data_IF_880716058010
#
_entry.id   IF_880716058010
#
_cell.length_a   1.000
_cell.length_b   1.000
_cell.length_c   1.000
_cell.angle_alpha   90.00
_cell.angle_beta   90.00
_cell.angle_gamma   90.00
#
_symmetry.space_group_name_H-M   'P 1'
#
loop_
_entity.id
_entity.type
_entity.pdbx_description
1 polymer ?
#
# COMPACT_ATOMS: atom_id res chain seq x y z
N UNK A 1 -17.60 -16.27 10.11
CA UNK A 1 -16.08 -16.87 9.43
C UNK A 1 -15.54 -15.50 8.66
N UNK A 2 -14.26 -14.76 8.65
CA UNK A 2 -14.00 -13.97 7.60
C UNK A 2 -12.77 -14.27 7.00
N UNK A 3 -13.39 -14.58 5.49
CA UNK A 3 -12.94 -14.80 4.29
C UNK A 3 -12.62 -13.93 3.30
N UNK A 4 -11.91 -14.35 2.79
CA UNK A 4 -11.20 -13.43 0.95
C UNK A 4 -11.33 -14.40 0.37
N UNK A 5 -11.60 -13.84 -1.37
CA UNK A 5 -11.50 -15.30 -2.21
C UNK A 5 -10.45 -14.15 -3.31
N UNK A 6 -9.21 -14.82 -3.63
CA UNK A 6 -7.78 -14.75 -4.24
C UNK A 6 -7.77 -15.59 -5.15
N UNK A 7 -7.84 -15.31 -6.66
CA UNK A 7 -7.05 -16.24 -7.53
C UNK A 7 -8.27 -17.82 -7.75
N UNK A 8 -9.28 -17.55 -7.22
CA UNK A 8 -10.15 -19.10 -6.91
C UNK A 8 -10.21 -19.20 -5.58
N UNK A 9 -9.05 -19.07 -4.97
CA UNK A 9 -9.05 -19.81 -3.74
C UNK A 9 -9.51 -18.96 -2.69
N UNK A 10 -9.99 -19.45 -1.02
CA UNK A 10 -10.51 -18.68 -0.45
C UNK A 10 -9.28 -18.78 0.96
N UNK A 11 -9.70 -17.49 1.48
CA UNK A 11 -8.14 -17.41 3.04
C UNK A 11 -8.96 -16.57 4.07
N UNK A 12 -8.43 -17.16 5.15
CA UNK A 12 -9.46 -16.40 6.42
C UNK A 12 -7.99 -16.45 6.89
N UNK A 13 -8.46 -15.60 7.66
CA UNK A 13 -7.33 -14.39 8.50
C UNK A 13 -8.00 -12.81 8.67
N UNK A 14 -6.68 -12.06 8.41
CA UNK A 14 -6.47 -10.66 8.27
C UNK A 14 -5.84 -9.70 7.01
N UNK A 15 -6.14 -8.72 6.91
CA UNK A 15 -5.55 -8.12 6.19
C UNK A 15 -4.50 -6.81 6.80
N UNK A 16 -3.28 -6.67 6.18
CA UNK A 16 -2.73 -5.46 6.80
C UNK A 16 -2.62 -4.43 5.41
N UNK A 17 -3.45 -3.22 5.98
CA UNK A 17 -3.64 -1.74 5.44
C UNK A 17 -2.50 -0.78 5.39
N UNK A 18 -1.46 -0.57 5.07
CA UNK A 18 -0.45 0.86 5.19
C UNK A 18 -0.58 2.45 3.93
N UNK A 19 -0.31 2.90 4.96
CA UNK A 19 0.00 4.22 4.16
C UNK A 19 1.80 4.43 3.93
N UNK A 20 2.10 4.53 2.73
CA UNK A 20 3.81 5.14 3.00
C UNK A 20 4.19 6.56 2.30
N UNK A 21 5.26 7.13 2.28
CA UNK A 21 5.36 8.33 1.94
C UNK A 21 6.02 7.70 0.58
N UNK A 22 6.14 8.23 -1.02
CA UNK A 22 6.07 8.31 -1.96
C UNK A 22 7.81 8.16 -2.13
N UNK A 23 8.01 9.39 -1.60
CA UNK A 23 9.65 10.10 -1.75
C UNK A 23 10.42 8.61 -0.85
N UNK A 24 10.37 8.75 0.45
CA UNK A 24 11.08 8.14 1.45
C UNK A 24 10.91 6.78 1.52
N UNK A 25 9.21 6.53 1.58
CA UNK A 25 9.31 4.86 0.92
C UNK A 25 8.71 4.18 2.50
N UNK A 26 9.10 5.26 3.38
CA UNK A 26 8.91 4.78 5.37
C UNK A 26 6.93 4.76 4.89
N UNK A 27 6.76 3.65 6.03
CA UNK A 27 5.32 3.25 6.37
C UNK A 27 5.04 4.56 7.58
N UNK A 28 3.96 5.43 7.49
CA UNK A 28 3.53 6.42 8.13
C UNK A 28 2.16 6.16 9.11
N UNK A 29 0.89 4.87 8.62
CA UNK A 29 0.00 4.06 9.01
C UNK A 29 0.14 2.86 8.84
N UNK A 30 -0.35 2.43 9.75
CA UNK A 30 -0.98 0.80 9.34
C UNK A 30 -2.35 0.15 10.53
N UNK A 31 -3.22 0.24 9.43
CA UNK A 31 -4.42 -0.24 9.78
C UNK A 31 -4.28 -1.99 9.85
N UNK A 32 -5.12 -2.50 10.80
CA UNK A 32 -5.30 -3.73 10.33
C UNK A 32 -7.26 -4.03 10.23
N UNK A 33 -7.30 -5.14 9.52
CA UNK A 33 -8.74 -5.57 9.26
C UNK A 33 -8.62 -7.04 9.37
N UNK A 34 -10.22 -7.47 9.45
CA UNK A 34 -10.70 -8.57 9.09
C UNK A 34 -10.66 -9.12 7.78
N UNK A 35 -9.99 -9.98 6.90
CA UNK A 35 -10.12 -10.30 5.67
C UNK A 35 -11.25 -10.29 4.68
N UNK A 36 -12.65 -9.94 5.14
CA UNK A 36 -13.49 -9.52 4.31
C UNK A 36 -13.92 -8.17 4.00
N UNK A 37 -12.77 -7.31 5.05
CA UNK A 37 -13.25 -6.22 4.73
C UNK A 37 -12.76 -5.37 3.45
N UNK A 38 -13.86 -4.26 2.75
CA UNK A 38 -13.01 -4.22 1.14
C UNK A 38 -11.72 -2.85 1.40
N UNK A 39 -10.71 -2.88 0.86
CA UNK A 39 -9.53 -2.17 0.77
C UNK A 39 -10.12 -0.84 0.54
N UNK A 40 -10.96 -0.57 0.02
CA UNK A 40 -11.65 1.20 -0.52
C UNK A 40 -12.22 1.09 0.75
N UNK A 41 -12.45 0.65 1.73
CA UNK A 41 -13.36 1.56 2.63
C UNK A 41 -12.36 2.06 4.15
N UNK A 42 -10.87 1.43 3.63
CA UNK A 42 -9.92 1.82 4.76
C UNK A 42 -9.42 2.70 4.35
N UNK A 43 -9.16 3.53 3.20
CA UNK A 43 -8.40 4.56 2.77
C UNK A 43 -8.51 5.79 3.64
N UNK A 44 -9.59 6.36 4.37
CA UNK A 44 -9.84 7.59 5.22
C UNK A 44 -9.02 6.98 6.65
N UNK A 45 -9.00 5.73 6.69
CA UNK A 45 -7.69 5.70 7.74
C UNK A 45 -6.42 5.73 7.63
N UNK A 46 -6.08 5.54 6.20
CA UNK A 46 -4.84 5.82 6.18
C UNK A 46 -3.92 6.76 5.93
N UNK A 47 -5.13 7.80 5.29
CA UNK A 47 -4.74 9.21 5.12
C UNK A 47 -4.32 10.43 6.26
N UNK A 48 -3.75 11.06 6.33
CA UNK A 48 -3.58 12.13 7.66
C UNK A 48 -3.64 13.39 7.10
N UNK A 49 -3.73 13.74 5.88
CA UNK A 49 -4.85 14.92 5.14
C UNK A 49 -4.50 15.65 5.05
N UNK A 50 -2.91 15.83 5.00
CA UNK A 50 -1.76 16.68 3.69
C UNK A 50 -1.78 16.27 2.61
N UNK A 51 -1.88 15.26 2.37
CA UNK A 51 -1.71 14.47 0.54
C UNK A 51 -2.26 15.09 -0.49
N UNK A 52 -1.28 15.27 -1.44
CA UNK A 52 -1.42 16.24 -2.74
C UNK A 52 -1.94 15.27 -3.32
N UNK A 53 -1.25 13.86 -3.92
CA UNK A 53 -1.63 12.54 -4.31
C UNK A 53 -1.63 11.22 -3.63
N UNK A 54 -2.62 10.45 -4.01
CA UNK A 54 -2.50 9.12 -3.64
C UNK A 54 -2.59 7.97 -4.86
N UNK A 55 -1.61 7.12 -4.48
CA UNK A 55 -1.55 5.88 -5.40
C UNK A 55 -2.01 4.82 -4.93
N UNK A 56 -2.81 4.39 -5.06
CA UNK A 56 -3.31 2.90 -5.45
C UNK A 56 -3.65 1.98 -6.29
N UNK A 57 -3.89 0.57 -5.78
CA UNK A 57 -4.24 -0.28 -7.01
C UNK A 57 -5.46 -0.41 -7.39
N UNK A 58 -5.95 -0.96 -8.40
CA UNK A 58 -6.96 -1.55 -9.30
C UNK A 58 -8.42 -1.28 -7.99
N UNK A 59 -8.20 -2.55 -6.77
CA UNK A 59 -8.69 -2.78 -5.60
C UNK A 59 -9.43 -1.49 -4.84
N UNK A 60 -9.05 -0.42 -5.28
CA UNK A 60 -9.26 1.25 -4.57
C UNK A 60 -10.03 1.76 -5.80
N UNK A 61 -10.42 1.15 -6.86
CA UNK A 61 -11.25 1.85 -8.01
C UNK A 61 -13.05 2.24 -6.94
N UNK A 62 -12.99 3.67 -7.54
CA UNK A 62 -14.29 4.32 -7.06
C UNK A 62 -14.36 5.30 -5.66
N UNK A 63 -12.56 4.81 -4.87
CA UNK A 63 -12.24 5.81 -4.15
C UNK A 63 -12.79 6.86 -3.88
N UNK A 64 -12.59 7.94 -4.81
CA UNK A 64 -12.41 9.39 -5.41
C UNK A 64 -14.21 9.67 -5.64
N UNK A 65 -15.11 8.63 -5.49
CA UNK A 65 -16.66 8.70 -5.08
C UNK A 65 -16.82 8.39 -3.75
N UNK A 66 -16.53 8.29 -3.25
CA UNK A 66 -16.90 8.45 -1.83
C UNK A 66 -17.10 9.24 -0.86
N UNK A 67 -18.01 9.54 -0.07
CA UNK A 67 -18.47 11.04 0.69
C UNK A 67 -17.27 11.14 1.63
N UNK A 68 -16.79 10.36 2.03
CA UNK A 68 -15.60 10.53 3.38
C UNK A 68 -14.58 11.14 2.28
N UNK A 69 -14.49 11.32 0.61
CA UNK A 69 -13.26 12.10 -0.19
C UNK A 69 -13.88 12.61 -1.11
N UNK A 70 -14.76 13.43 -1.31
CA UNK A 70 -15.55 14.30 -2.64
C UNK A 70 -15.48 15.76 -1.61
N UNK A 71 -14.70 16.06 -1.05
CA UNK A 71 -14.10 17.78 -0.53
C UNK A 71 -12.44 17.76 -0.56
N UNK A 72 -11.99 16.04 -0.38
CA UNK A 72 -10.55 16.12 -0.80
C UNK A 72 -10.10 16.81 -1.85
N UNK A 73 -8.93 17.78 -1.19
CA UNK A 73 -8.29 18.16 -2.96
C UNK A 73 -6.97 17.27 -3.24
N UNK A 74 -7.18 15.91 -3.38
CA UNK A 74 -6.28 15.48 -3.57
C UNK A 74 -6.35 14.20 -4.89
N UNK A 75 -5.53 14.16 -5.51
CA UNK A 75 -5.28 13.85 -6.94
C UNK A 75 -4.89 12.12 -6.89
N UNK A 76 -5.96 11.75 -6.83
CA UNK A 76 -6.17 10.06 -7.00
C UNK A 76 -5.44 9.67 -8.43
N UNK A 77 -4.58 8.99 -8.39
CA UNK A 77 -3.69 7.90 -9.11
C UNK A 77 -4.37 6.17 -8.80
N UNK A 78 -5.30 6.05 -8.98
CA UNK A 78 -6.01 4.61 -8.77
C UNK A 78 -5.33 3.99 -9.95
N UNK A 79 -4.54 2.81 -9.99
CA UNK A 79 -3.98 1.57 -11.05
C UNK A 79 -5.29 1.44 -11.81
N UNK A 80 -5.29 1.47 -13.25
CA UNK A 80 -6.52 1.37 -14.01
C UNK A 80 -6.30 -0.85 -14.21
N UNK A 81 -7.45 -1.20 -14.19
CA UNK A 81 -7.79 -2.52 -14.72
C UNK A 81 -6.98 -3.16 -15.95
N UNK A 82 -6.53 -4.24 -16.31
CA UNK A 82 -6.13 -4.40 -17.67
C UNK A 82 -7.37 -4.05 -18.72
N UNK A 83 -8.00 -4.94 -18.26
CA UNK A 83 -9.54 -4.68 -19.22
C UNK A 83 -9.97 -3.46 -19.63
N UNK A 84 -9.29 -2.17 -19.01
CA UNK A 84 -10.08 -0.65 -19.45
C UNK A 84 -9.30 -0.32 -20.91
N UNK A 85 -8.16 -0.59 -21.03
CA UNK A 85 -7.29 -0.24 -21.81
C UNK A 85 -6.93 -2.11 -23.13
N UNK A 86 -7.27 -2.77 -22.79
CA UNK A 86 -7.05 -4.10 -23.66
C UNK A 86 -7.65 -3.82 -24.93
N UNK A 87 -8.66 -3.46 -24.81
CA UNK A 87 -9.74 -3.10 -25.89
C UNK A 87 -9.01 -2.30 -27.23
N UNK A 88 -8.07 -1.30 -26.45
CA UNK A 88 -7.47 0.09 -27.45
C UNK A 88 -6.57 -0.80 -28.71
N UNK A 89 -6.63 -0.61 -30.19
CA UNK A 89 -5.57 -0.50 -31.17
C UNK A 89 -4.07 -0.72 -30.06
N UNK A 90 -3.04 -1.48 -30.36
CA UNK A 90 -1.94 -1.59 -29.51
C UNK A 90 -1.31 -0.09 -29.73
N UNK A 91 -0.87 -0.36 -31.47
CA UNK A 91 -0.20 0.60 -32.19
C UNK A 91 -0.77 2.21 -32.00
N UNK A 92 -1.81 2.04 -31.31
CA UNK A 92 -2.61 3.73 -31.32
C UNK A 92 -1.25 4.62 -29.83
N UNK A 93 -1.39 6.08 -30.34
CA UNK A 93 -0.83 6.58 -29.61
C UNK A 93 -1.50 7.05 -28.08
N UNK A 94 -2.80 6.35 -28.43
CA UNK A 94 -3.76 6.28 -26.95
C UNK A 94 -3.14 5.32 -25.70
N UNK A 95 -2.86 4.28 -26.72
CA UNK A 95 -2.87 3.24 -26.16
C UNK A 95 -1.09 2.95 -25.17
N UNK A 96 -0.33 3.63 -26.09
CA UNK A 96 1.06 3.64 -25.59
C UNK A 96 0.95 4.67 -24.61
N UNK A 97 0.47 6.03 -24.87
CA UNK A 97 0.22 7.19 -23.84
C UNK A 97 -0.27 6.30 -22.22
N UNK A 98 -1.57 5.69 -22.27
CA UNK A 98 -2.11 4.74 -20.98
C UNK A 98 -1.38 4.09 -20.68
N UNK A 99 -0.64 2.88 -21.23
CA UNK A 99 0.60 2.61 -20.63
C UNK A 99 1.81 3.04 -20.10
N UNK A 100 2.14 3.78 -20.48
CA UNK A 100 3.16 4.34 -19.87
C UNK A 100 2.91 5.13 -18.43
N UNK A 101 1.35 5.74 -18.45
CA UNK A 101 1.02 6.34 -17.38
C UNK A 101 0.36 5.29 -16.20
N UNK A 102 0.21 3.62 -16.80
CA UNK A 102 -0.07 3.30 -15.87
C UNK A 102 1.51 2.27 -15.17
N UNK A 103 2.30 2.77 -16.04
CA UNK A 103 3.65 2.32 -15.65
C UNK A 103 4.64 2.89 -14.55
N UNK A 104 4.11 4.37 -14.79
CA UNK A 104 4.82 4.95 -13.85
C UNK A 104 3.95 4.89 -12.41
N UNK A 105 2.41 4.91 -12.13
CA UNK A 105 1.75 4.19 -11.25
C UNK A 105 2.00 3.11 -10.71
N UNK A 106 2.88 2.60 -11.13
CA UNK A 106 3.23 1.04 -11.32
C UNK A 106 4.34 1.19 -10.22
N UNK A 107 5.56 2.05 -10.96
CA UNK A 107 6.89 1.90 -10.32
C UNK A 107 6.61 3.23 -8.97
N UNK A 108 5.50 3.50 -9.33
CA UNK A 108 5.60 4.36 -7.63
C UNK A 108 4.83 3.79 -6.26
N UNK A 109 3.96 2.65 -6.77
CA UNK A 109 3.27 2.12 -6.06
C UNK A 109 4.57 0.53 -5.25
N UNK A 110 5.49 0.01 -6.39
CA UNK A 110 5.98 -0.80 -6.21
C UNK A 110 7.15 -0.41 -4.34
N UNK A 111 6.90 0.93 -4.02
CA UNK A 111 7.86 1.29 -3.41
C UNK A 111 6.82 0.91 -1.97
N UNK A 112 6.08 0.57 -1.71
CA UNK A 112 5.00 0.28 -1.02
C UNK A 112 4.81 -1.45 -0.74
N UNK A 113 5.54 -1.96 -1.16
CA UNK A 113 5.78 -3.24 -1.27
C UNK A 113 7.01 -4.07 -1.03
N UNK A 114 7.84 -2.61 -0.60
CA UNK A 114 8.83 -3.01 -0.10
C UNK A 114 8.92 -2.96 1.52
N UNK A 115 8.32 -2.66 1.92
CA UNK A 115 8.53 -2.74 3.34
C UNK A 115 7.80 -3.98 4.04
N UNK A 116 6.78 -4.42 3.28
CA UNK A 116 6.35 -5.76 3.07
C UNK A 116 7.03 -7.11 2.91
N UNK A 117 8.21 -6.76 1.84
CA UNK A 117 9.44 -7.41 1.97
C UNK A 117 10.16 -7.55 3.32
N UNK A 118 10.35 -6.24 3.65
CA UNK A 118 11.03 -6.52 4.60
C UNK A 118 10.86 -7.18 5.93
N UNK A 119 9.48 -7.07 6.14
CA UNK A 119 8.80 -7.95 7.29
C UNK A 119 8.86 -9.62 6.93
N UNK A 120 8.41 -9.53 5.79
CA UNK A 120 8.13 -11.16 5.22
C UNK A 120 10.11 -11.76 4.94
N UNK A 121 11.02 -10.94 4.68
CA UNK A 121 12.12 -11.67 4.38
C UNK A 121 13.09 -11.24 5.57
N UNK A 122 13.06 -10.19 5.90
CA UNK A 122 14.37 -9.68 7.07
C UNK A 122 14.15 -10.23 8.40
N UNK A 123 12.33 -10.09 8.63
CA UNK A 123 11.73 -10.05 10.11
C UNK A 123 11.08 -11.45 10.24
N UNK A 124 10.94 -12.16 8.62
CA UNK A 124 10.53 -13.68 9.10
C UNK A 124 8.81 -14.07 9.53
N UNK A 125 8.52 -12.77 9.11
CA UNK A 125 6.51 -12.62 9.65
C UNK A 125 6.33 -13.65 8.56
N UNK A 126 5.46 -14.52 8.52
CA UNK A 126 5.36 -15.65 7.20
C UNK A 126 3.90 -16.12 7.42
N UNK A 127 3.06 -16.11 8.62
CA UNK A 127 2.03 -16.30 9.53
C UNK A 127 1.56 -15.26 10.76
N UNK A 128 0.31 -14.71 10.70
CA UNK A 128 0.11 -14.49 12.33
C UNK A 128 0.05 -15.60 13.45
N UNK A 129 0.62 -14.77 14.54
CA UNK A 129 1.12 -15.66 15.91
C UNK A 129 0.21 -15.79 16.35
N UNK A 130 -0.80 -14.55 16.89
CA UNK A 130 -1.48 -13.93 17.92
C UNK A 130 -3.06 -14.20 17.74
N UNK A 131 -3.78 -14.53 18.56
CA UNK A 131 -5.34 -14.39 18.66
C UNK A 131 -5.88 -13.27 18.63
N UNK A 132 -6.83 -12.80 17.56
CA UNK A 132 -7.41 -11.16 17.89
C UNK A 132 -7.10 -10.48 17.22
N UNK A 133 -7.45 -9.29 16.87
CA UNK A 133 -7.36 -8.42 15.40
C UNK A 133 -6.28 -7.48 16.40
N UNK A 134 -6.30 -7.06 16.90
CA UNK A 134 -5.62 -6.16 17.60
C UNK A 134 -4.30 -6.37 18.58
N UNK A 135 -3.94 -7.89 18.95
CA UNK A 135 -2.65 -7.93 18.85
C UNK A 135 -2.10 -7.99 17.89
N UNK A 136 -2.57 -8.99 16.73
CA UNK A 136 -1.66 -8.61 15.56
C UNK A 136 -1.49 -7.55 14.62
N UNK A 137 -2.45 -6.54 15.16
CA UNK A 137 -2.20 -4.86 14.32
C UNK A 137 -0.99 -4.32 14.82
N UNK A 138 -0.91 -5.03 16.65
CA UNK A 138 -0.39 -4.25 17.20
C UNK A 138 1.70 -4.82 16.45
N UNK A 139 1.72 -5.85 16.62
CA UNK A 139 2.59 -6.61 15.91
C UNK A 139 2.92 -5.95 14.74
N UNK A 140 2.06 -6.03 13.51
CA UNK A 140 2.40 -5.35 12.85
C UNK A 140 2.99 -3.81 12.42
N UNK A 141 2.04 -3.11 13.27
CA UNK A 141 2.79 -2.06 13.53
C UNK A 141 4.11 -1.70 14.21
N UNK A 142 4.76 -2.67 14.64
CA UNK A 142 5.98 -2.86 15.49
C UNK A 142 7.02 -3.48 14.27
N UNK A 143 6.33 -3.90 13.62
CA UNK A 143 7.41 -4.93 12.34
C UNK A 143 7.79 -3.87 11.18
N UNK A 144 6.71 -2.81 11.20
CA UNK A 144 6.72 -1.61 9.61
C UNK A 144 7.36 -0.55 10.25
N UNK A 145 7.52 -0.24 11.68
CA UNK A 145 8.64 0.66 12.33
C UNK A 145 9.85 0.40 12.44
N UNK A 146 10.01 -0.93 12.44
CA UNK A 146 11.01 -1.68 12.83
C UNK A 146 11.75 -1.37 11.15
N UNK A 147 10.93 -1.72 10.13
CA UNK A 147 11.48 -1.46 8.40
C UNK A 147 11.34 -0.16 8.27
N UNK A 148 11.23 0.73 9.07
CA UNK A 148 11.30 1.65 8.64
C UNK A 148 13.00 2.43 9.23
N UNK A 149 13.48 1.83 10.22
CA UNK A 149 14.34 1.77 10.58
C UNK A 149 15.40 0.99 9.70
N UNK A 150 15.37 -0.08 9.63
CA UNK A 150 15.89 -1.20 8.34
C UNK A 150 16.28 -0.47 7.52
N UNK A 151 15.13 0.56 6.66
CA UNK A 151 15.32 1.30 5.53
C UNK A 151 16.68 2.49 5.57
N UNK A 152 16.01 2.97 6.52
CA UNK A 152 17.23 4.47 6.44
C UNK A 152 18.31 3.61 7.72
N UNK A 153 18.59 2.66 7.66
CA UNK A 153 19.47 2.36 8.89
C UNK A 153 21.41 3.39 8.25
N UNK A 154 21.25 2.94 7.14
CA UNK A 154 22.47 3.34 6.65
C UNK A 154 23.12 4.89 6.54
N UNK A 155 21.88 5.62 6.30
CA UNK A 155 21.82 7.40 7.01
C UNK A 155 21.84 7.43 8.56
N UNK A 156 21.47 6.85 9.24
CA UNK A 156 21.37 6.87 11.05
C UNK A 156 23.11 6.78 11.50
N UNK A 157 23.84 5.38 10.24
CA UNK A 157 24.95 4.92 11.09
C UNK A 157 26.33 5.98 10.54
N UNK A 158 25.70 6.84 9.16
CA UNK A 158 26.42 7.54 8.54
C UNK A 158 26.33 8.87 9.27
N UNK A 159 24.98 9.25 10.05
CA UNK A 159 25.04 10.59 10.52
C UNK A 159 25.84 10.44 12.28
N UNK A 160 26.11 9.35 12.74
CA UNK A 160 27.06 8.70 13.11
C UNK A 160 27.81 9.25 13.78
N UNK A 161 28.74 8.40 12.33
CA UNK A 161 30.39 9.11 12.25
C UNK A 161 29.95 11.05 12.07
N UNK A 162 30.09 11.56 13.20
CA UNK A 162 30.85 13.07 13.49
C UNK A 162 32.23 12.61 13.84
N UNK A 163 33.25 12.89 12.37
CA UNK A 163 34.79 12.72 12.70
C UNK A 163 34.91 13.91 13.67
N UNK A 164 35.20 13.81 14.75
CA UNK A 164 35.82 14.38 16.17
C UNK A 164 37.33 15.09 14.97
#
# INVERSE_FOLDING_TARGET
RHQTKKGGQYFFGMKAHIGADVESGLVHHVHGTAANVADVTQVAELLHGEENAVYADAGYTGVERREEHENRGVIWQIAARRSTYSKLNQRSVLYKAKRKIEFCKAQTRAKVEHPFRVIKRQFGYVKVRFRGLMKNTAQLTTLFALANLWRVRKQLMGMGEVRV
#
